data_IF_306539227195
#
_entry.id   IF_306539227195
#
_cell.length_a   1.000
_cell.length_b   1.000
_cell.length_c   1.000
_cell.angle_alpha   90.00
_cell.angle_beta   90.00
_cell.angle_gamma   90.00
#
_symmetry.space_group_name_H-M   'P 1'
#
loop_
_entity.id
_entity.type
_entity.pdbx_description
1 polymer ?
#
# COMPACT_ATOMS: atom_id res chain seq x y z
N UNK A 1 7.61 8.24 -4.84
CA UNK A 1 7.47 6.96 -4.73
C UNK A 1 6.27 6.68 -3.78
N UNK A 2 6.46 7.28 -2.82
CA UNK A 2 4.97 6.99 -2.35
C UNK A 2 3.15 7.53 -2.46
N UNK A 3 3.40 8.46 -2.90
CA UNK A 3 2.35 9.04 -4.17
C UNK A 3 1.31 8.62 -4.74
N UNK A 4 2.45 7.73 -5.75
CA UNK A 4 1.85 6.74 -6.95
C UNK A 4 1.10 5.44 -5.96
N UNK A 5 1.70 5.01 -5.15
CA UNK A 5 1.17 3.77 -4.54
C UNK A 5 0.02 4.11 -3.81
N UNK A 6 -0.11 5.36 -3.15
CA UNK A 6 -1.38 5.69 -2.41
C UNK A 6 -2.69 5.70 -3.94
N UNK A 7 -2.17 6.15 -4.87
CA UNK A 7 -2.86 6.13 -6.22
C UNK A 7 -3.33 4.24 -6.79
N UNK A 8 -2.58 3.83 -6.90
CA UNK A 8 -3.27 2.72 -6.91
C UNK A 8 -3.62 1.72 -5.76
N UNK A 9 -3.31 2.02 -4.45
CA UNK A 9 -4.23 1.18 -3.24
C UNK A 9 -5.76 1.69 -3.91
N UNK A 10 -5.81 3.11 -3.74
CA UNK A 10 -6.91 3.69 -4.24
C UNK A 10 -7.94 3.09 -5.46
N UNK A 11 -7.02 2.92 -6.47
CA UNK A 11 -7.52 2.47 -8.19
C UNK A 11 -8.18 0.32 -7.40
N UNK A 12 -7.74 0.28 -6.60
CA UNK A 12 -7.53 -1.57 -6.48
C UNK A 12 -8.48 -1.91 -5.36
N UNK A 13 -9.67 -0.54 -3.89
CA UNK A 13 -10.46 -0.45 -3.96
C UNK A 13 -9.66 -0.68 -2.57
N UNK A 14 -8.91 -0.26 -2.16
CA UNK A 14 -7.87 -0.51 -1.01
C UNK A 14 -7.83 1.17 0.01
N UNK A 15 -9.05 1.44 -0.30
CA UNK A 15 -9.35 2.55 0.66
C UNK A 15 -8.59 3.16 2.05
N UNK A 16 -8.42 2.18 2.61
CA UNK A 16 -8.30 2.59 3.96
C UNK A 16 -6.57 2.51 4.15
N UNK A 17 -6.13 1.54 2.96
CA UNK A 17 -4.53 1.59 2.82
C UNK A 17 -4.14 2.93 2.01
N UNK A 18 -4.84 3.53 1.05
CA UNK A 18 -4.39 4.76 0.50
C UNK A 18 -4.59 5.84 1.43
N UNK A 19 -5.68 6.03 2.21
CA UNK A 19 -5.67 6.97 3.32
C UNK A 19 -4.84 7.38 4.25
N UNK A 20 -4.26 5.82 4.69
CA UNK A 20 -2.96 5.67 5.55
C UNK A 20 -1.37 6.14 5.03
N UNK A 21 -1.84 5.63 2.99
CA UNK A 21 -0.12 5.82 2.85
C UNK A 21 -0.41 7.50 2.13
N UNK A 22 -1.63 8.27 1.90
CA UNK A 22 -1.46 9.33 1.85
C UNK A 22 -0.90 10.80 3.11
N UNK A 23 -1.64 10.24 4.14
CA UNK A 23 -1.53 10.82 5.63
C UNK A 23 0.00 10.61 5.55
N UNK A 24 0.57 9.15 5.56
CA UNK A 24 1.96 9.29 5.91
C UNK A 24 3.14 10.03 4.73
N UNK A 25 2.41 10.28 3.55
CA UNK A 25 3.20 11.03 2.57
C UNK A 25 2.97 12.59 2.83
N UNK A 26 2.21 13.20 3.70
CA UNK A 26 2.05 14.66 4.19
C UNK A 26 3.34 14.28 5.38
N UNK A 27 2.86 13.67 5.65
CA UNK A 27 3.85 13.19 7.13
C UNK A 27 5.55 13.37 7.24
N UNK A 28 5.64 12.47 5.92
CA UNK A 28 7.02 12.76 5.18
C UNK A 28 7.41 14.23 4.72
N UNK A 29 6.29 14.24 3.64
CA UNK A 29 6.92 15.64 3.27
C UNK A 29 6.69 17.00 4.19
N UNK A 30 6.26 16.93 5.43
CA UNK A 30 6.25 18.36 6.92
C UNK A 30 7.45 17.93 7.73
N UNK A 31 7.69 16.57 7.79
CA UNK A 31 8.84 16.01 8.86
C UNK A 31 10.18 15.42 8.25
N UNK A 32 10.30 15.04 7.31
CA UNK A 32 11.07 14.52 6.73
C UNK A 32 10.87 12.97 6.81
N UNK A 33 10.46 12.30 8.14
CA UNK A 33 10.49 11.23 8.69
C UNK A 33 9.24 10.67 8.63
N UNK A 34 8.84 9.42 8.21
CA UNK A 34 7.63 8.10 8.39
C UNK A 34 7.73 7.61 9.64
N UNK A 35 6.59 7.75 10.17
CA UNK A 35 6.20 7.29 11.66
C UNK A 35 6.33 6.03 11.88
N UNK A 36 6.31 5.16 12.90
CA UNK A 36 7.29 3.72 13.08
C UNK A 36 5.88 2.93 12.75
N UNK A 37 4.47 3.63 13.04
CA UNK A 37 3.41 2.65 12.70
C UNK A 37 2.83 3.11 11.75
N UNK A 38 3.09 3.84 10.58
CA UNK A 38 2.78 3.93 9.06
C UNK A 38 3.50 2.99 8.75
N UNK A 39 5.06 2.95 8.64
CA UNK A 39 5.99 2.28 8.07
C UNK A 39 5.67 0.61 8.42
N UNK A 40 5.24 0.33 9.87
CA UNK A 40 4.70 -1.06 9.81
C UNK A 40 3.30 -1.62 8.77
N UNK A 41 2.53 -0.64 9.08
CA UNK A 41 1.38 -0.42 8.82
C UNK A 41 1.46 -1.17 6.83
N UNK A 42 2.04 0.14 6.36
CA UNK A 42 2.75 -0.26 4.59
C UNK A 42 3.27 -1.32 4.87
N UNK A 43 4.49 -1.67 5.54
CA UNK A 43 5.07 -3.02 5.33
C UNK A 43 3.95 -3.92 5.20
N UNK A 44 3.08 -4.03 6.05
CA UNK A 44 2.57 -5.50 5.79
C UNK A 44 1.09 -5.49 5.59
N UNK A 45 0.85 -4.07 5.35
CA UNK A 45 -0.47 -3.97 4.44
C UNK A 45 -0.11 -4.04 2.93
N UNK A 46 0.93 -3.82 2.46
CA UNK A 46 1.15 -4.00 1.26
C UNK A 46 1.92 -5.34 0.86
N UNK A 47 2.45 -6.12 2.08
CA UNK A 47 2.56 -7.53 2.03
C UNK A 47 1.54 -8.60 1.76
N UNK A 48 0.48 -8.25 2.35
CA UNK A 48 -0.65 -9.08 1.91
C UNK A 48 -1.61 -8.56 0.87
N UNK A 49 -0.87 -7.13 0.36
CA UNK A 49 -1.73 -6.94 -1.17
C UNK A 49 -0.92 -8.15 -2.13
N UNK A 50 0.56 -7.60 -1.57
CA UNK A 50 1.11 -8.45 -2.63
C UNK A 50 0.99 -10.18 -2.44
N UNK A 51 0.97 -10.62 -1.30
CA UNK A 51 0.41 -12.29 -1.50
C UNK A 51 -0.89 -12.87 -1.96
N UNK A 52 -1.69 -11.64 -2.09
CA UNK A 52 -2.83 -11.61 -2.73
C UNK A 52 -3.14 -11.38 -4.06
N UNK A 53 -2.23 -10.87 -4.69
CA UNK A 53 -1.80 -10.19 -6.42
C UNK A 53 -0.82 -11.65 -6.58
N UNK A 54 0.11 -12.29 -6.52
CA UNK A 54 0.58 -13.10 -6.26
C UNK A 54 -0.58 -14.78 -6.53
N UNK A 55 -1.42 -14.83 -5.35
CA UNK A 55 -2.74 -15.46 -4.97
C UNK A 55 -3.78 -15.77 -6.31
N UNK A 56 -3.66 -14.51 -6.67
CA UNK A 56 -4.29 -14.32 -7.85
C UNK A 56 -3.60 -14.87 -9.04
N UNK A 57 -2.16 -13.92 -9.39
CA UNK A 57 -1.79 -14.43 -10.88
C UNK A 57 -1.27 -16.06 -10.83
N UNK A 58 -1.42 -17.07 -9.77
CA UNK A 58 -1.43 -18.84 -9.93
C UNK A 58 -2.69 -18.95 -10.09
N UNK A 59 -3.73 -18.22 -10.14
CA UNK A 59 -4.99 -19.06 -10.86
C UNK A 59 -5.39 -19.32 -11.84
N UNK A 60 -4.37 -18.22 -13.00
CA UNK A 60 -4.91 -18.16 -14.58
C UNK A 60 -4.36 -18.66 -15.23
N UNK A 61 -3.51 -20.19 -14.59
CA UNK A 61 -2.98 -21.09 -15.65
C UNK A 61 -3.50 -22.78 -15.32
N UNK A 62 -4.67 -22.99 -15.14
CA UNK A 62 -5.48 -24.27 -15.07
C UNK A 62 -6.69 -23.64 -16.14
N UNK A 63 -6.23 -23.51 -17.46
CA UNK A 63 -7.48 -24.37 -18.23
C UNK A 63 -7.39 -25.00 -19.18
#
# INVERSE_FOLDING_TARGET
>A
RMRRLSTRLMESGHSKLAYEAIVETQRLTRIGTMSLEGRKKLKYGTRSLLTKTMSLDAHDEMQ
#
